data_IF_182784786133
#
_entry.id   IF_182784786133
#
_cell.length_a   1.000
_cell.length_b   1.000
_cell.length_c   1.000
_cell.angle_alpha   90.00
_cell.angle_beta   90.00
_cell.angle_gamma   90.00
#
_symmetry.space_group_name_H-M   'P 1'
#
loop_
_entity.id
_entity.type
_entity.pdbx_description
1 polymer ?
#
# COMPACT_ATOMS: atom_id res chain seq x y z
N UNK A 1 -11.96 -18.68 -0.98
CA UNK A 1 -10.55 -18.53 -0.83
C UNK A 1 -10.40 -18.90 0.63
N UNK A 2 -9.50 -19.44 1.28
CA UNK A 2 -9.37 -20.01 2.52
C UNK A 2 -8.41 -18.80 3.55
N UNK A 3 -9.23 -18.42 4.54
CA UNK A 3 -8.04 -17.77 5.35
C UNK A 3 -7.02 -17.65 5.25
N UNK A 4 -5.52 -17.57 5.52
CA UNK A 4 -4.24 -17.75 5.93
C UNK A 4 -3.88 -16.74 6.72
N UNK A 5 -3.55 -17.16 7.89
CA UNK A 5 -2.89 -16.10 8.88
C UNK A 5 -2.00 -15.26 8.58
N UNK A 6 -2.04 -13.65 8.61
CA UNK A 6 -1.02 -13.07 7.95
C UNK A 6 0.54 -13.29 9.20
N UNK A 7 1.43 -13.13 8.12
CA UNK A 7 2.85 -12.99 8.54
C UNK A 7 3.35 -11.63 8.66
N UNK A 8 3.57 -11.42 10.30
CA UNK A 8 4.40 -10.26 10.22
C UNK A 8 5.79 -10.17 9.93
N UNK A 9 5.83 -9.34 8.92
CA UNK A 9 7.60 -8.78 8.87
C UNK A 9 8.67 -8.36 10.30
N UNK A 10 9.33 -8.79 10.72
CA UNK A 10 9.84 -8.10 11.37
C UNK A 10 10.04 -6.19 11.98
N UNK A 11 10.12 -5.57 12.67
CA UNK A 11 10.03 -4.35 12.81
C UNK A 11 11.51 -3.63 12.51
N UNK A 12 11.67 -2.85 12.09
CA UNK A 12 12.91 -2.10 11.97
C UNK A 12 13.52 -2.89 10.32
N UNK A 13 12.92 -3.35 9.97
CA UNK A 13 12.82 -4.38 8.54
C UNK A 13 13.07 -2.99 7.49
N UNK A 14 14.25 -3.39 6.18
CA UNK A 14 13.82 -2.30 5.30
C UNK A 14 12.93 -2.36 4.13
N UNK A 15 12.49 -1.47 3.67
CA UNK A 15 11.58 -1.71 2.69
C UNK A 15 11.62 -2.20 1.63
N UNK A 16 10.91 -3.39 1.13
CA UNK A 16 10.92 -4.42 -0.02
C UNK A 16 11.00 -3.01 -0.99
N UNK A 17 12.11 -3.20 -1.99
CA UNK A 17 12.15 -2.98 -3.09
C UNK A 17 11.28 -3.68 -4.28
N UNK A 18 10.36 -2.26 -5.18
CA UNK A 18 9.56 -2.42 -5.86
C UNK A 18 10.09 -1.37 -7.47
N UNK A 19 9.45 -1.82 -8.18
CA UNK A 19 9.37 -1.20 -9.31
C UNK A 19 8.23 -1.24 -10.25
N UNK A 20 6.96 -0.84 -9.79
CA UNK A 20 5.77 -1.07 -10.62
C UNK A 20 5.28 -0.14 -11.71
N UNK A 21 3.94 -0.20 -12.27
CA UNK A 21 3.29 0.69 -13.01
C UNK A 21 2.30 1.28 -12.20
N UNK A 22 2.17 2.54 -11.78
CA UNK A 22 1.23 3.25 -11.59
C UNK A 22 0.08 3.47 -12.52
N UNK A 23 -1.38 2.54 -12.45
CA UNK A 23 -2.46 2.21 -12.90
C UNK A 23 -2.87 3.48 -13.61
N UNK A 24 -2.90 5.14 -12.97
CA UNK A 24 -3.37 5.95 -13.69
C UNK A 24 -2.92 6.73 -14.55
N UNK A 25 -1.31 6.56 -14.41
CA UNK A 25 -0.48 7.27 -15.58
C UNK A 25 0.28 6.58 -16.06
N UNK A 26 -0.12 5.15 -16.03
CA UNK A 26 1.26 4.46 -16.97
C UNK A 26 2.73 4.53 -16.47
N UNK A 27 3.69 5.69 -15.19
CA UNK A 27 4.21 5.62 -15.16
C UNK A 27 4.75 4.64 -13.93
N UNK A 28 6.03 4.31 -14.01
CA UNK A 28 6.86 3.73 -13.51
C UNK A 28 7.19 4.11 -12.22
N UNK A 29 6.35 3.43 -10.90
CA UNK A 29 7.01 3.84 -9.52
C UNK A 29 7.59 3.22 -8.96
N UNK A 30 8.77 3.65 -8.13
CA UNK A 30 9.65 2.80 -7.41
C UNK A 30 9.58 3.22 -5.87
N UNK A 31 9.90 1.97 -5.02
CA UNK A 31 10.32 2.04 -3.70
C UNK A 31 11.22 3.53 -3.26
N UNK A 32 12.16 3.67 -3.93
CA UNK A 32 12.99 4.57 -3.57
C UNK A 32 12.54 6.11 -3.75
N UNK A 33 11.28 6.09 -4.36
CA UNK A 33 10.67 7.60 -5.10
C UNK A 33 10.04 7.78 -3.39
N UNK A 34 9.82 7.26 -2.84
CA UNK A 34 9.32 7.56 -1.40
C UNK A 34 10.54 7.66 -0.07
N UNK A 35 11.74 8.06 -0.26
CA UNK A 35 12.83 8.20 0.63
C UNK A 35 12.41 9.37 1.28
N UNK A 36 12.75 9.15 2.59
CA UNK A 36 12.64 10.25 3.62
C UNK A 36 11.17 10.73 3.97
N UNK A 37 9.72 9.89 3.80
CA UNK A 37 8.78 10.17 3.81
C UNK A 37 8.15 9.02 4.61
N UNK A 38 7.41 9.14 5.71
CA UNK A 38 6.74 8.03 5.43
C UNK A 38 5.69 7.16 5.09
N UNK A 39 5.82 6.01 4.51
CA UNK A 39 4.71 5.58 3.53
C UNK A 39 4.26 4.32 4.05
N UNK A 40 2.87 4.07 3.68
CA UNK A 40 1.75 3.17 3.47
C UNK A 40 2.37 2.49 2.80
N UNK A 41 2.42 1.17 2.53
CA UNK A 41 2.97 -0.16 1.46
C UNK A 41 1.73 -0.84 1.89
N UNK A 42 1.03 -1.38 0.64
CA UNK A 42 -0.21 -2.52 1.06
C UNK A 42 -0.30 -3.51 -0.32
N UNK A 43 0.53 -4.43 -0.23
CA UNK A 43 -0.07 -5.79 -1.04
C UNK A 43 -1.40 -6.22 -1.16
N UNK A 44 -2.11 -5.81 -1.89
CA UNK A 44 -3.91 -6.22 -1.87
C UNK A 44 -4.19 -6.85 -3.02
N UNK A 45 -4.92 -8.08 -3.21
CA UNK A 45 -5.60 -8.13 -4.30
C UNK A 45 -7.07 -7.49 -4.68
N UNK A 46 -7.07 -7.19 -5.77
CA UNK A 46 -7.78 -6.55 -5.97
C UNK A 46 -9.33 -7.22 -6.38
N UNK A 47 -9.36 -8.87 -6.62
CA UNK A 47 -10.33 -9.24 -6.81
C UNK A 47 -10.98 -10.18 -5.28
N UNK A 48 -10.08 -9.73 -4.12
CA UNK A 48 -10.49 -10.18 -2.95
C UNK A 48 -11.74 -9.90 -2.68
N UNK A 49 -12.74 -10.77 -1.49
CA UNK A 49 -13.66 -10.20 -1.10
C UNK A 49 -13.74 -9.39 -0.24
N UNK A 50 -12.98 -9.46 0.78
CA UNK A 50 -12.39 -8.42 1.66
C UNK A 50 -11.75 -6.95 1.48
N UNK A 51 -10.99 -7.20 0.31
CA UNK A 51 -10.40 -6.10 -0.39
C UNK A 51 -11.77 -5.14 -0.73
N UNK A 52 -12.80 -5.87 -1.35
CA UNK A 52 -13.65 -5.50 -2.35
C UNK A 52 -14.83 -4.34 -0.84
N UNK A 53 -14.87 -4.75 0.21
CA UNK A 53 -15.62 -4.35 1.47
C UNK A 53 -14.67 -3.28 1.95
N UNK A 54 -13.44 -3.65 1.73
CA UNK A 54 -13.26 -2.05 2.06
C UNK A 54 -12.08 -0.78 1.59
N UNK A 55 -12.64 -1.00 0.81
CA UNK A 55 -12.40 -0.40 0.08
C UNK A 55 -12.33 1.19 -0.19
N UNK A 56 -13.39 1.61 0.71
CA UNK A 56 -13.68 2.62 0.67
C UNK A 56 -13.23 3.58 1.62
N UNK A 57 -13.06 2.89 2.60
CA UNK A 57 -12.28 3.28 3.89
C UNK A 57 -10.95 3.00 3.76
N UNK A 58 -10.19 2.23 2.55
CA UNK A 58 -9.09 2.40 1.75
C UNK A 58 -8.60 4.65 1.53
N UNK A 59 -9.48 4.50 0.43
CA UNK A 59 -9.74 5.23 -0.28
C UNK A 59 -9.63 6.70 0.63
N UNK A 60 -10.70 6.67 2.22
CA UNK A 60 -10.52 8.11 2.95
C UNK A 60 -9.14 8.05 3.70
N UNK A 61 -9.15 6.72 4.10
CA UNK A 61 -7.75 7.05 4.30
C UNK A 61 -6.58 7.41 3.70
N UNK A 62 -6.46 7.36 2.62
CA UNK A 62 -5.73 8.30 1.51
C UNK A 62 -6.18 9.77 1.64
N UNK A 63 -6.91 10.46 1.78
CA UNK A 63 -8.20 11.36 1.83
C UNK A 63 -7.16 11.73 3.07
N UNK A 64 -7.67 11.84 4.14
CA UNK A 64 -7.41 12.01 5.58
C UNK A 64 -5.77 12.50 5.96
N UNK A 65 -4.82 11.35 5.10
CA UNK A 65 -3.26 11.77 5.11
C UNK A 65 -2.89 12.27 3.93
N UNK A 66 -3.70 12.61 2.98
CA UNK A 66 -3.31 13.61 1.72
C UNK A 66 -2.60 15.07 2.30
N UNK A 67 -3.13 15.45 3.15
CA UNK A 67 -2.77 17.12 3.27
C UNK A 67 -2.11 16.74 5.17
N UNK A 68 -2.32 15.76 6.03
CA UNK A 68 -1.30 15.19 7.15
C UNK A 68 0.26 15.78 7.41
N UNK A 69 0.48 16.08 8.31
CA UNK A 69 2.44 17.18 8.27
C UNK A 69 2.95 15.62 8.74
N UNK A 70 2.73 14.73 8.91
CA UNK A 70 3.76 12.64 9.10
C UNK A 70 4.81 13.02 8.59
#
# INVERSE_FOLDING_TARGET
MAALESHMIALDSPMPRFDLPDTASGKIIRSQDFANRPVLVMFICNHCPFVVHVRGELSKLGTDYQSSAL
#
